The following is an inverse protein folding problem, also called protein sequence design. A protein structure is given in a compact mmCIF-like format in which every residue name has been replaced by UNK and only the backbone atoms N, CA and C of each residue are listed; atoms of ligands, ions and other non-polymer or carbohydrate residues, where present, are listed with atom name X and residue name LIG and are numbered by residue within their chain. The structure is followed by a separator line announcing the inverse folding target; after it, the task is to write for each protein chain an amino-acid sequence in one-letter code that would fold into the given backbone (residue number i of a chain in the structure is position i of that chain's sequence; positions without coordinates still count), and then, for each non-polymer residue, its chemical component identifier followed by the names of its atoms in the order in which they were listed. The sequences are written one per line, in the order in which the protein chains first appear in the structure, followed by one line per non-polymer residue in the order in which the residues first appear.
data_IF_701873640261
#
_entry.id   IF_701873640261
#
_cell.length_a   1.000
_cell.length_b   1.000
_cell.length_c   1.000
_cell.angle_alpha   90.00
_cell.angle_beta   90.00
_cell.angle_gamma   90.00
#
_symmetry.space_group_name_H-M   'P 1'
#
loop_
_entity.id
_entity.type
_entity.pdbx_description
1 polymer ?
#
# COMPACT_ATOMS: atom_id res chain seq x y z
N UNK A 1 -31.68 43.08 20.16
CA UNK A 1 -30.26 41.93 19.76
C UNK A 1 -30.08 40.97 20.93
N UNK A 2 -31.35 39.91 21.15
CA UNK A 2 -31.61 38.65 21.95
C UNK A 2 -32.29 37.82 21.63
N UNK A 3 -32.38 37.56 20.03
CA UNK A 3 -32.73 36.08 19.58
C UNK A 3 -31.23 35.23 18.61
N UNK A 4 -31.89 33.72 19.73
CA UNK A 4 -31.42 32.89 19.30
C UNK A 4 -31.26 31.71 17.94
N UNK A 5 -30.48 31.75 17.65
CA UNK A 5 -30.14 30.82 16.29
C UNK A 5 -31.34 29.98 15.92
N UNK A 6 -32.15 29.76 15.36
CA UNK A 6 -33.41 29.13 15.08
C UNK A 6 -32.95 27.54 14.92
N UNK A 7 -32.10 27.25 14.80
CA UNK A 7 -31.40 25.98 14.55
C UNK A 7 -31.46 25.25 16.10
N UNK A 8 -31.56 26.20 17.05
CA UNK A 8 -30.78 25.47 18.57
C UNK A 8 -31.78 26.44 19.79
N UNK A 9 -33.08 26.15 19.30
CA UNK A 9 -34.32 26.67 20.17
C UNK A 9 -33.70 26.23 21.89
N UNK A 10 -33.00 25.30 21.84
CA UNK A 10 -32.86 24.74 23.75
C UNK A 10 -31.22 24.67 23.86
N UNK A 11 -30.17 25.26 23.25
CA UNK A 11 -28.77 25.42 23.72
C UNK A 11 -28.23 25.72 25.02
N UNK A 12 -29.46 26.35 25.68
CA UNK A 12 -29.19 26.41 27.60
C UNK A 12 -29.24 25.26 27.63
N UNK A 13 -28.40 24.63 27.94
CA UNK A 13 -28.02 23.43 28.42
C UNK A 13 -29.01 23.20 30.21
N UNK A 14 -30.16 24.10 30.51
CA UNK A 14 -30.45 24.38 31.49
C UNK A 14 -31.72 22.98 31.70
N UNK A 15 -32.20 22.21 30.82
CA UNK A 15 -32.80 20.82 30.83
C UNK A 15 -32.30 19.60 30.92
N UNK A 16 -32.98 18.76 31.12
CA UNK A 16 -32.48 16.90 31.06
C UNK A 16 -32.14 16.55 29.37
N UNK A 17 -31.23 16.78 29.45
CA UNK A 17 -30.40 15.95 27.97
C UNK A 17 -31.38 14.67 27.42
N UNK A 18 -32.42 15.12 26.53
CA UNK A 18 -33.16 13.49 25.85
C UNK A 18 -32.37 13.76 24.13
N UNK A 19 -32.25 12.32 24.05
CA UNK A 19 -31.98 11.86 22.62
C UNK A 19 -33.20 12.59 22.05
N UNK A 20 -33.51 12.95 20.38
CA UNK A 20 -34.29 13.76 19.32
C UNK A 20 -34.52 12.10 19.10
N UNK A 21 -35.79 12.31 19.04
CA UNK A 21 -36.38 10.76 18.53
C UNK A 21 -36.83 10.58 17.27
N UNK A 22 -36.35 11.35 15.85
CA UNK A 22 -36.43 11.93 14.70
C UNK A 22 -34.73 12.34 14.37
N UNK A 23 -34.64 11.83 13.00
CA UNK A 23 -33.25 12.63 12.62
C UNK A 23 -34.31 14.07 12.07
N UNK A 24 -33.01 15.26 12.35
CA UNK A 24 -33.36 16.11 12.13
C UNK A 24 -33.00 16.32 10.54
N UNK A 25 -34.10 17.49 10.08
CA UNK A 25 -33.74 17.07 8.57
C UNK A 25 -32.26 17.65 8.70
N UNK A 26 -31.89 17.52 7.70
CA UNK A 26 -30.37 17.69 7.50
C UNK A 26 -30.14 19.11 6.61
N UNK A 27 -29.92 20.66 7.06
CA UNK A 27 -29.40 21.69 6.26
C UNK A 27 -28.39 21.58 5.10
N UNK A 28 -27.49 20.00 5.20
CA UNK A 28 -26.86 20.32 4.76
C UNK A 28 -26.92 19.03 4.07
N UNK A 29 -25.74 18.64 2.84
CA UNK A 29 -25.70 16.69 2.48
C UNK A 29 -25.09 16.46 3.25
N UNK A 30 -25.63 15.18 3.81
CA UNK A 30 -24.75 13.75 4.69
C UNK A 30 -24.26 13.00 3.98
N UNK A 31 -24.94 12.64 2.79
CA UNK A 31 -24.68 11.37 1.69
C UNK A 31 -23.21 11.13 1.69
N UNK A 32 -21.90 12.09 1.77
CA UNK A 32 -20.97 11.66 1.54
C UNK A 32 -20.51 10.69 2.53
N UNK A 33 -20.97 10.24 3.78
CA UNK A 33 -20.27 9.41 4.51
C UNK A 33 -22.14 8.67 5.04
N UNK A 34 -22.81 8.87 5.10
CA UNK A 34 -23.99 7.61 5.56
C UNK A 34 -24.67 7.09 4.36
N UNK A 35 -24.13 7.58 2.96
CA UNK A 35 -24.90 6.71 2.07
C UNK A 35 -23.68 5.32 2.06
N UNK A 36 -24.33 3.86 1.91
CA UNK A 36 -23.11 2.53 1.17
C UNK A 36 -23.37 2.64 0.21
N UNK A 37 -22.27 2.10 -0.30
CA UNK A 37 -22.39 1.62 -2.10
C UNK A 37 -23.07 1.98 -2.42
N UNK A 38 -24.28 0.69 -2.20
CA UNK A 38 -25.55 0.25 -2.69
C UNK A 38 -26.29 1.75 -3.16
N UNK A 39 -26.72 2.30 -1.80
CA UNK A 39 -27.42 3.45 -1.67
C UNK A 39 -26.85 4.35 -3.00
N UNK A 40 -25.24 4.68 -2.79
CA UNK A 40 -24.99 5.44 -4.10
C UNK A 40 -25.43 5.06 -5.50
N UNK A 41 -25.09 4.12 -5.70
CA UNK A 41 -25.97 3.25 -6.62
C UNK A 41 -27.61 3.78 -7.60
N UNK A 42 -28.42 3.58 -6.52
CA UNK A 42 -30.02 3.40 -6.53
C UNK A 42 -30.45 5.02 -6.51
N UNK A 43 -29.28 6.18 -6.03
CA UNK A 43 -29.31 7.35 -6.44
C UNK A 43 -28.99 7.77 -7.32
N UNK A 44 -28.14 7.11 -7.78
CA UNK A 44 -27.52 7.97 -9.52
C UNK A 44 -28.22 7.43 -10.39
N UNK A 45 -29.29 6.02 -10.24
CA UNK A 45 -30.30 5.38 -11.39
C UNK A 45 -31.23 6.27 -11.04
N UNK A 46 -31.69 6.47 -9.90
CA UNK A 46 -33.22 7.83 -9.63
C UNK A 46 -32.49 9.05 -10.40
N UNK A 47 -31.25 9.55 -10.39
CA UNK A 47 -31.10 10.55 -11.05
C UNK A 47 -31.26 11.91 -9.64
N UNK A 48 -31.05 11.53 -8.57
CA UNK A 48 -31.02 12.13 -7.55
C UNK A 48 -29.71 12.50 -7.59
N UNK A 49 -29.46 13.77 -8.11
CA UNK A 49 -27.80 14.50 -8.19
C UNK A 49 -27.31 14.86 -6.67
N UNK A 50 -26.01 14.39 -5.92
CA UNK A 50 -25.94 15.27 -4.81
C UNK A 50 -25.90 16.91 -4.83
N UNK A 51 -26.31 18.00 -3.85
CA UNK A 51 -26.76 19.16 -3.62
C UNK A 51 -25.12 19.26 -3.83
N UNK A 52 -24.63 20.04 -4.89
CA UNK A 52 -23.16 20.39 -4.71
C UNK A 52 -23.18 21.39 -4.25
N UNK A 53 -21.97 21.54 -3.02
CA UNK A 53 -21.32 22.57 -2.34
C UNK A 53 -21.44 23.69 -2.37
N UNK A 54 -22.58 24.80 -1.93
CA UNK A 54 -22.45 26.37 -2.76
C UNK A 54 -20.93 27.46 -1.90
N UNK A 55 -20.46 26.96 -3.29
CA UNK A 55 -18.84 27.77 -3.31
C UNK A 55 -18.93 28.89 -2.62
N UNK A 56 -18.62 29.38 -1.63
CA UNK A 56 -18.37 30.43 -1.56
C UNK A 56 -17.14 31.64 -1.66
N UNK A 57 -16.90 33.18 -2.10
CA UNK A 57 -15.81 33.35 -2.52
C UNK A 57 -14.56 33.09 -1.36
N UNK A 58 -14.39 32.46 -0.40
CA UNK A 58 -13.42 32.22 0.32
C UNK A 58 -12.69 31.16 -0.09
N UNK A 59 -13.89 29.79 -0.22
CA UNK A 59 -13.37 28.55 -0.83
C UNK A 59 -12.66 29.13 -2.44
N UNK A 60 -13.48 29.60 -2.95
CA UNK A 60 -12.00 29.81 -4.33
C UNK A 60 -11.19 30.51 -3.96
N UNK A 61 -10.60 31.33 -3.11
CA UNK A 61 -9.47 31.99 -2.60
C UNK A 61 -8.41 30.94 -1.89
N UNK A 62 -9.24 30.29 -1.32
CA UNK A 62 -8.68 28.79 -0.54
C UNK A 62 -8.15 27.38 -1.89
N UNK A 63 -9.11 27.55 -2.66
CA UNK A 63 -8.43 26.44 -3.69
C UNK A 63 -7.46 27.16 -4.41
N UNK A 64 -7.21 28.56 -5.39
CA UNK A 64 -5.78 29.46 -5.26
C UNK A 64 -4.77 28.68 -4.48
N UNK A 65 -4.85 28.99 -3.47
CA UNK A 65 -3.26 28.64 -2.38
C UNK A 65 -3.08 27.50 -2.36
N UNK A 66 -3.99 26.46 -2.81
CA UNK A 66 -3.80 25.01 -2.50
C UNK A 66 -3.22 24.93 -3.68
N UNK A 67 -3.56 25.51 -5.38
CA UNK A 67 -3.17 25.37 -6.35
C UNK A 67 -1.49 25.48 -6.31
N UNK A 68 -1.59 26.85 -5.81
CA UNK A 68 0.30 27.27 -5.61
C UNK A 68 0.88 26.29 -4.73
N UNK A 69 0.41 26.11 -3.78
CA UNK A 69 1.21 25.05 -2.92
C UNK A 69 1.43 23.67 -3.39
N UNK A 70 0.28 22.99 -3.92
CA UNK A 70 0.80 21.62 -4.61
C UNK A 70 1.82 21.87 -6.32
N UNK A 71 1.82 22.94 -6.79
CA UNK A 71 3.37 23.29 -7.88
C UNK A 71 4.52 23.31 -6.91
N UNK A 72 4.30 24.41 -6.18
CA UNK A 72 5.94 24.39 -5.10
C UNK A 72 6.19 22.91 -4.88
N UNK A 73 5.24 22.21 -4.38
CA UNK A 73 5.43 21.00 -3.64
C UNK A 73 5.80 19.76 -4.94
N UNK A 74 5.03 20.04 -6.01
CA UNK A 74 5.79 19.46 -7.38
C UNK A 74 6.82 19.59 -7.24
N UNK A 75 7.08 20.96 -7.55
CA UNK A 75 8.56 21.07 -8.10
C UNK A 75 9.65 20.75 -7.44
N UNK A 76 9.35 20.85 -5.96
CA UNK A 76 10.43 20.71 -4.88
C UNK A 76 10.65 18.80 -5.22
N UNK A 77 9.85 18.24 -5.14
CA UNK A 77 9.42 16.59 -5.24
C UNK A 77 10.36 16.15 -6.47
N UNK A 78 10.19 16.77 -7.64
CA UNK A 78 10.79 16.34 -9.03
C UNK A 78 12.14 16.53 -8.60
N UNK A 79 13.13 17.65 -7.72
CA UNK A 79 14.08 18.08 -7.92
C UNK A 79 14.99 17.31 -7.43
N UNK A 80 14.35 17.43 -5.71
CA UNK A 80 14.73 16.31 -4.34
C UNK A 80 14.41 15.31 -3.88
N UNK A 81 13.34 14.76 -4.45
CA UNK A 81 12.93 13.62 -3.60
C UNK A 81 13.61 12.45 -4.58
N UNK A 82 13.58 11.65 -4.24
CA UNK A 82 13.62 9.80 -4.70
C UNK A 82 12.06 9.92 -5.32
N UNK A 83 11.89 8.81 -6.25
CA UNK A 83 10.60 8.35 -6.64
C UNK A 83 9.83 7.89 -5.41
N UNK A 84 8.40 8.43 -5.87
CA UNK A 84 7.33 7.46 -4.70
C UNK A 84 7.72 6.30 -4.58
N UNK A 85 7.22 5.99 -3.43
CA UNK A 85 7.20 4.26 -2.92
C UNK A 85 6.07 3.96 -3.92
N UNK A 86 5.02 4.39 -4.18
CA UNK A 86 3.87 3.62 -5.10
C UNK A 86 4.12 3.38 -6.15
N UNK A 87 5.37 4.21 -6.32
CA UNK A 87 5.76 4.21 -8.08
C UNK A 87 6.82 3.37 -8.27
N UNK A 88 7.58 3.41 -7.45
CA UNK A 88 8.73 2.14 -7.24
C UNK A 88 8.26 0.90 -7.17
N UNK A 89 7.11 0.50 -6.70
CA UNK A 89 6.14 -0.36 -6.42
C UNK A 89 5.76 -1.36 -7.18
N UNK A 90 4.85 0.10 -8.08
CA UNK A 90 4.29 0.10 -9.65
C UNK A 90 5.35 -0.51 -10.60
N UNK A 91 6.81 -0.11 -10.65
CA UNK A 91 7.79 -0.37 -11.40
C UNK A 91 7.94 -1.55 -11.04
N UNK A 92 8.37 -1.91 -9.55
CA UNK A 92 8.70 -3.42 -9.23
C UNK A 92 8.00 -4.60 -9.76
N UNK A 93 6.79 -4.37 -9.89
CA UNK A 93 5.46 -5.17 -10.73
C UNK A 93 5.85 -5.43 -12.02
N UNK A 94 5.85 -4.03 -12.81
CA UNK A 94 5.78 -4.58 -14.47
C UNK A 94 7.20 -5.11 -14.43
N UNK A 95 8.35 -5.15 -13.63
CA UNK A 95 9.61 -5.18 -13.80
C UNK A 95 9.56 -7.24 -13.41
N UNK A 96 8.82 -7.38 -12.71
CA UNK A 96 8.61 -8.69 -12.06
C UNK A 96 7.54 -9.42 -13.05
N UNK A 97 6.49 -8.90 -13.92
CA UNK A 97 5.79 -9.08 -15.29
C UNK A 97 6.41 -9.42 -16.26
N UNK A 98 7.44 -8.57 -16.65
CA UNK A 98 8.35 -8.42 -17.90
C UNK A 98 9.07 -9.63 -18.02
N UNK A 99 9.63 -9.77 -16.43
CA UNK A 99 10.80 -10.94 -16.21
C UNK A 99 10.13 -12.34 -16.12
N UNK A 100 9.04 -12.36 -15.93
CA UNK A 100 8.18 -13.37 -15.68
C UNK A 100 7.38 -13.51 -17.28
N UNK A 101 9.00 -14.10 -18.62
CA UNK A 101 8.19 -13.97 -19.61
C UNK A 101 7.55 -15.58 -19.01
N UNK A 102 6.17 -15.60 -19.09
CA UNK A 102 5.52 -16.95 -18.89
C UNK A 102 6.04 -17.94 -18.45
N UNK A 103 6.52 -17.75 -16.99
CA UNK A 103 6.85 -19.35 -16.11
C UNK A 103 5.32 -19.96 -15.72
N UNK A 104 5.08 -20.97 -16.61
CA UNK A 104 3.99 -21.69 -15.97
C UNK A 104 4.21 -22.14 -14.76
N UNK A 105 3.31 -21.84 -13.93
CA UNK A 105 3.28 -22.19 -12.12
C UNK A 105 3.56 -23.70 -12.38
N UNK A 106 4.82 -23.82 -12.21
CA UNK A 106 5.51 -25.50 -12.15
C UNK A 106 5.29 -25.81 -10.69
N UNK A 107 4.53 -27.46 -10.59
CA UNK A 107 4.50 -27.92 -9.28
C UNK A 107 5.97 -27.85 -8.66
N UNK A 108 5.80 -27.68 -7.17
CA UNK A 108 7.17 -27.73 -6.23
C UNK A 108 7.51 -28.92 -6.41
N UNK A 109 9.25 -29.20 -6.82
CA UNK A 109 10.25 -30.10 -7.35
C UNK A 109 11.23 -30.02 -5.68
N UNK A 110 11.28 -30.91 -5.18
CA UNK A 110 12.18 -31.15 -3.84
C UNK A 110 13.49 -30.79 -4.19
N UNK A 111 13.87 -31.82 -5.49
CA UNK A 111 15.31 -31.35 -6.00
C UNK A 111 15.96 -30.05 -6.54
N UNK A 112 14.93 -29.62 -6.94
CA UNK A 112 14.69 -27.71 -7.67
C UNK A 112 14.95 -26.86 -6.77
N UNK A 113 13.55 -27.20 -6.05
CA UNK A 113 13.13 -25.91 -4.90
C UNK A 113 13.82 -26.31 -3.59
N UNK A 114 14.07 -27.53 -3.15
CA UNK A 114 14.73 -27.40 -1.91
C UNK A 114 16.07 -27.79 -2.27
N UNK A 115 17.14 -26.44 -1.97
CA UNK A 115 18.50 -26.84 -1.79
C UNK A 115 19.22 -27.76 -1.09
N UNK A 116 18.30 -28.91 -0.41
CA UNK A 116 19.44 -29.65 0.83
C UNK A 116 19.90 -30.65 -0.40
N UNK A 117 20.83 -30.83 0.03
CA UNK A 117 22.54 -31.76 -0.08
C UNK A 117 22.67 -31.81 -1.30
N UNK A 118 22.66 -30.63 -2.03
CA UNK A 118 23.36 -30.35 -3.63
C UNK A 118 24.70 -29.65 -3.11
N UNK A 119 25.83 -30.84 -2.68
CA UNK A 119 27.02 -29.82 -3.06
C UNK A 119 27.22 -29.12 -4.19
N UNK A 120 27.89 -28.11 -4.13
CA UNK A 120 28.15 -27.57 -5.17
C UNK A 120 29.40 -28.39 -6.24
N UNK A 121 29.16 -28.38 -7.70
CA UNK A 121 29.81 -28.96 -8.55
C UNK A 121 31.76 -28.76 -8.49
N UNK A 122 31.89 -27.84 -8.08
CA UNK A 122 33.29 -27.18 -7.19
C UNK A 122 33.62 -28.25 -6.19
N UNK A 123 32.52 -28.23 -5.30
CA UNK A 123 32.76 -28.53 -3.69
C UNK A 123 32.66 -30.56 -4.19
N UNK A 124 32.33 -30.66 -5.04
CA UNK A 124 32.50 -32.09 -5.21
C UNK A 124 33.63 -32.38 -6.04
N UNK A 125 33.83 -31.92 -6.99
CA UNK A 125 34.99 -31.72 -7.16
C UNK A 125 36.33 -31.59 -6.65
N UNK A 126 36.32 -30.81 -6.11
CA UNK A 126 37.44 -30.76 -4.58
C UNK A 126 37.29 -32.19 -3.72
N UNK A 127 36.34 -32.79 -3.09
CA UNK A 127 36.28 -33.69 -2.83
C UNK A 127 36.96 -34.97 -3.29
N UNK A 128 36.56 -35.21 -4.97
CA UNK A 128 37.20 -36.11 -5.54
C UNK A 128 38.61 -35.96 -5.69
N UNK A 129 39.34 -34.76 -5.83
CA UNK A 129 40.68 -34.32 -5.42
C UNK A 129 41.24 -35.17 -4.50
N UNK A 130 40.55 -34.83 -3.66
CA UNK A 130 40.97 -34.65 -2.14
C UNK A 130 41.13 -36.25 -1.91
N UNK A 131 40.22 -37.33 -2.50
CA UNK A 131 40.15 -38.31 -2.30
C UNK A 131 41.06 -39.16 -3.08
N UNK A 132 41.68 -38.74 -4.28
CA UNK A 132 42.62 -39.00 -5.46
C UNK A 132 43.62 -39.23 -4.64
N UNK A 133 43.93 -38.24 -3.47
CA UNK A 133 45.58 -37.85 -3.07
C UNK A 133 45.48 -38.85 -1.95
N UNK A 134 44.57 -39.42 -1.39
CA UNK A 134 44.82 -40.83 -0.26
C UNK A 134 45.63 -41.46 0.23
N UNK A 135 45.67 -42.25 -1.22
CA UNK A 135 46.75 -43.24 -1.56
C UNK A 135 48.43 -42.51 -1.78
N UNK A 136 48.46 -41.72 -1.92
CA UNK A 136 50.27 -41.09 -2.14
C UNK A 136 49.98 -40.36 -0.19
N UNK A 137 49.42 -39.84 0.37
CA UNK A 137 49.03 -38.92 2.09
C UNK A 137 49.70 -40.36 2.59
N UNK A 138 48.92 -41.34 2.68
CA UNK A 138 49.65 -42.53 3.67
C UNK A 138 50.72 -43.05 2.97
N UNK A 139 52.27 -42.68 3.29
CA UNK A 139 53.20 -43.47 2.95
C UNK A 139 52.81 -45.01 3.83
N UNK A 140 52.91 -46.08 3.04
CA UNK A 140 52.69 -47.67 3.41
C UNK A 140 54.01 -47.82 4.25
N UNK A 141 53.77 -47.31 5.03
CA UNK A 141 55.59 -47.50 6.63
C UNK A 141 56.07 -48.31 6.53
N UNK A 142 57.44 -48.76 6.27
CA UNK A 142 58.19 -49.61 6.39
C UNK A 142 59.01 -48.82 7.95
N UNK A 143 58.84 -48.07 8.53
CA UNK A 143 59.25 -47.46 9.66
C UNK A 143 58.70 -46.57 10.15
N UNK A 144 58.31 -46.22 11.29
CA UNK A 144 57.78 -45.16 12.10
C UNK A 144 59.01 -44.45 13.07
N UNK A 145 60.31 -44.74 12.93
CA UNK A 145 61.17 -44.35 13.68
C UNK A 145 62.14 -45.11 13.02
N UNK A 146 63.09 -44.31 12.33
CA UNK A 146 64.66 -43.85 12.34
C UNK A 146 65.26 -42.92 11.83
#
# INVERSE_FOLDING_TARGET
MTELPEDKPNFCGLGPRQFLRKTPQAKRDCSGWTDTPADKARKAELGIKEEQPVITPEDIASNQRDKELLEKVKEYNSSKRAEPLIDLHKKKIKEKEAKSRSKERRPFSREEDLHVNKFDDAQKSNILKKAQQLNDRFSSGDRKFL
#
